data_IF_442353840191
#
_entry.id   IF_442353840191
#
_cell.length_a   1.000
_cell.length_b   1.000
_cell.length_c   1.000
_cell.angle_alpha   90.00
_cell.angle_beta   90.00
_cell.angle_gamma   90.00
#
_symmetry.space_group_name_H-M   'P 1'
#
loop_
_entity.id
_entity.type
_entity.pdbx_description
1 polymer ?
#
# COMPACT_ATOMS: atom_id res chain seq x y z
N UNK A 1 15.44 10.49 -24.97
CA UNK A 1 16.21 9.57 -23.92
C UNK A 1 15.49 8.65 -23.57
N UNK A 2 16.29 7.28 -23.26
CA UNK A 2 15.78 6.28 -23.02
C UNK A 2 16.34 5.77 -21.73
N UNK A 3 15.09 5.54 -20.90
CA UNK A 3 15.06 5.12 -19.82
C UNK A 3 15.10 3.56 -19.48
N UNK A 4 15.84 2.79 -18.81
CA UNK A 4 16.12 1.62 -18.75
C UNK A 4 15.69 1.09 -17.34
N UNK A 5 14.47 0.17 -17.35
CA UNK A 5 13.73 -0.05 -16.01
C UNK A 5 13.97 -1.40 -15.96
N UNK A 6 13.35 -2.33 -15.04
CA UNK A 6 13.49 -3.52 -14.76
C UNK A 6 11.90 -4.13 -14.38
N UNK A 7 11.08 -3.42 -14.26
CA UNK A 7 9.85 -3.64 -14.46
C UNK A 7 9.07 -2.55 -15.32
N UNK A 8 7.81 -2.84 -15.32
CA UNK A 8 6.99 -2.34 -16.44
C UNK A 8 6.49 -1.47 -15.58
N UNK A 9 6.79 -0.16 -15.43
CA UNK A 9 6.41 1.20 -14.86
C UNK A 9 5.43 1.83 -14.95
N UNK A 10 5.32 1.83 -16.70
CA UNK A 10 4.59 2.77 -17.76
C UNK A 10 3.20 2.30 -17.06
N UNK A 11 3.09 0.50 -17.61
CA UNK A 11 1.60 -0.39 -16.90
C UNK A 11 1.26 0.07 -15.70
N UNK A 12 2.29 -0.13 -14.55
CA UNK A 12 1.87 -0.17 -13.56
C UNK A 12 1.25 1.50 -13.33
N UNK A 13 1.91 2.29 -13.12
CA UNK A 13 1.55 3.75 -13.42
C UNK A 13 0.11 3.96 -14.27
N UNK A 14 0.15 3.70 -15.09
CA UNK A 14 -1.75 3.38 -15.99
C UNK A 14 -2.43 2.82 -15.22
N UNK A 15 -2.32 1.90 -14.54
CA UNK A 15 -3.18 0.87 -13.88
C UNK A 15 -3.22 0.88 -12.11
N UNK A 16 -2.14 0.76 -11.86
CA UNK A 16 -2.18 0.92 -10.19
C UNK A 16 -2.21 2.74 -9.78
N UNK A 17 -1.69 3.42 -10.61
CA UNK A 17 -0.85 4.61 -9.62
C UNK A 17 -2.00 5.32 -9.22
N UNK A 18 -2.71 5.12 -9.55
CA UNK A 18 -3.71 6.61 -8.85
C UNK A 18 -4.54 6.38 -7.23
N UNK A 19 -4.38 4.33 -7.35
CA UNK A 19 -4.76 3.63 -6.20
C UNK A 19 -3.81 3.98 -5.27
N UNK A 20 -2.31 3.69 -5.47
CA UNK A 20 -1.09 4.05 -4.45
C UNK A 20 -0.78 5.54 -4.52
N UNK A 21 -0.39 5.90 -5.08
CA UNK A 21 0.37 7.75 -5.28
C UNK A 21 -0.99 8.91 -5.01
N UNK A 22 -0.76 9.70 -4.07
CA UNK A 22 -1.51 10.70 -4.09
C UNK A 22 -1.57 11.76 -5.30
N UNK A 23 -2.44 12.41 -5.46
CA UNK A 23 -3.29 13.13 -6.78
C UNK A 23 -1.72 13.36 -7.34
N UNK A 24 -1.17 14.53 -7.10
CA UNK A 24 -0.18 14.86 -6.95
C UNK A 24 1.22 14.05 -7.47
N UNK A 25 1.46 13.34 -7.10
CA UNK A 25 2.99 12.18 -7.34
C UNK A 25 2.16 11.46 -8.46
N UNK A 26 0.92 11.10 -8.21
CA UNK A 26 0.46 10.28 -10.00
C UNK A 26 0.96 11.20 -11.02
N UNK A 27 0.33 12.27 -11.50
CA UNK A 27 0.15 13.60 -12.56
C UNK A 27 1.65 13.51 -12.55
N UNK A 28 2.41 13.76 -11.67
CA UNK A 28 3.96 14.36 -11.91
C UNK A 28 5.00 12.97 -12.57
N UNK A 29 4.49 12.08 -11.93
CA UNK A 29 5.10 10.82 -12.81
C UNK A 29 4.33 10.37 -14.16
N UNK A 30 3.23 10.68 -14.14
CA UNK A 30 2.55 10.21 -15.97
C UNK A 30 3.03 10.98 -16.66
N UNK A 31 2.88 12.27 -16.28
CA UNK A 31 3.54 13.17 -17.21
C UNK A 31 5.08 13.16 -17.65
N UNK A 32 6.13 12.99 -16.71
CA UNK A 32 7.19 13.10 -16.78
C UNK A 32 7.85 11.54 -17.76
N UNK A 33 7.41 10.72 -17.08
CA UNK A 33 7.48 9.26 -17.54
C UNK A 33 6.76 8.54 -18.52
N UNK A 34 5.31 9.29 -18.84
CA UNK A 34 4.83 8.26 -19.62
C UNK A 34 4.42 9.06 -20.76
N UNK A 35 4.23 10.33 -20.80
CA UNK A 35 3.34 11.44 -21.50
C UNK A 35 4.42 11.92 -22.01
N UNK A 36 5.49 12.12 -22.25
CA UNK A 36 6.89 12.98 -22.64
C UNK A 36 6.84 11.90 -23.91
N UNK A 37 6.72 12.72 -24.99
CA UNK A 37 7.51 12.41 -26.21
C UNK A 37 8.83 12.08 -26.29
N UNK A 38 9.91 12.55 -25.71
CA UNK A 38 11.24 12.28 -25.75
C UNK A 38 11.89 11.25 -24.75
N UNK A 39 10.70 10.71 -23.90
CA UNK A 39 11.00 9.70 -22.95
C UNK A 39 10.23 8.72 -23.55
N UNK A 40 11.80 7.44 -23.69
CA UNK A 40 11.14 5.99 -24.01
C UNK A 40 11.52 5.38 -22.60
N UNK A 41 10.51 4.42 -22.60
CA UNK A 41 10.64 3.64 -21.17
C UNK A 41 10.78 1.92 -21.85
N UNK A 42 12.02 1.43 -21.71
CA UNK A 42 12.44 0.05 -22.15
C UNK A 42 12.25 -0.65 -20.85
N UNK A 43 11.91 -1.67 -21.38
CA UNK A 43 12.03 -2.55 -20.10
C UNK A 43 13.20 -3.69 -20.31
N UNK A 44 14.14 -4.00 -19.49
CA UNK A 44 15.36 -5.00 -19.80
C UNK A 44 16.10 -5.60 -18.26
N UNK A 45 16.55 -6.54 -18.33
CA UNK A 45 16.78 -7.72 -17.96
C UNK A 45 18.46 -7.54 -17.51
N UNK A 46 18.91 -6.42 -17.50
CA UNK A 46 20.30 -6.17 -17.16
C UNK A 46 20.83 -5.71 -15.60
N UNK A 47 21.04 -7.26 -14.91
CA UNK A 47 20.64 -7.27 -13.83
C UNK A 47 22.13 -6.63 -12.83
N UNK A 48 23.29 -7.04 -13.91
CA UNK A 48 24.68 -6.35 -13.67
C UNK A 48 24.81 -5.46 -13.76
N UNK A 49 25.16 -4.59 -12.74
CA UNK A 49 25.39 -2.92 -13.05
C UNK A 49 27.16 -2.42 -13.95
N UNK A 50 27.53 -3.54 -14.31
CA UNK A 50 28.64 -3.85 -15.19
C UNK A 50 28.20 -4.04 -16.99
N UNK A 51 26.90 -4.87 -16.68
CA UNK A 51 26.04 -5.06 -18.35
C UNK A 51 25.50 -4.40 -18.32
N UNK A 52 24.78 -3.40 -17.66
CA UNK A 52 24.52 -1.60 -18.09
C UNK A 52 25.38 -0.99 -18.82
N UNK A 53 26.73 -0.96 -17.98
CA UNK A 53 27.61 -0.05 -19.00
C UNK A 53 27.67 -0.53 -20.03
N UNK A 54 28.22 -1.72 -20.15
CA UNK A 54 27.85 -2.53 -21.70
C UNK A 54 27.39 -1.94 -22.87
N UNK A 55 25.76 -1.83 -22.23
CA UNK A 55 24.53 -1.59 -23.44
C UNK A 55 24.38 -2.80 -24.19
N UNK A 56 24.91 -4.07 -23.22
CA UNK A 56 24.12 -5.27 -23.65
C UNK A 56 22.77 -5.52 -23.00
N UNK A 57 21.86 -4.97 -23.99
CA UNK A 57 20.10 -5.56 -23.49
C UNK A 57 19.93 -6.81 -23.71
N UNK A 58 20.70 -7.85 -22.28
CA UNK A 58 19.61 -9.09 -23.18
C UNK A 58 18.15 -9.02 -23.19
N UNK A 59 18.21 -10.62 -23.44
CA UNK A 59 16.24 -10.81 -24.01
C UNK A 59 15.51 -10.15 -22.76
N UNK A 60 14.47 -9.63 -23.66
CA UNK A 60 13.11 -8.89 -22.49
C UNK A 60 12.96 -9.91 -21.70
N UNK A 61 12.65 -9.84 -20.15
CA UNK A 61 11.82 -10.96 -19.29
C UNK A 61 10.37 -10.43 -19.06
N UNK A 62 9.51 -10.88 -19.26
CA UNK A 62 8.08 -10.48 -18.78
C UNK A 62 7.81 -10.62 -17.43
N UNK A 63 7.89 -9.66 -16.72
CA UNK A 63 7.26 -9.37 -15.28
C UNK A 63 5.95 -9.40 -14.77
N UNK A 64 5.37 -10.30 -14.42
CA UNK A 64 3.69 -10.00 -14.06
C UNK A 64 3.79 -9.31 -12.76
N UNK A 65 4.14 -7.14 -12.63
CA UNK A 65 4.28 -6.96 -11.94
C UNK A 65 2.90 -6.54 -11.22
N UNK A 66 1.68 -6.66 -12.10
CA UNK A 66 0.79 -5.71 -11.93
C UNK A 66 -0.14 -7.12 -10.66
N UNK A 67 0.06 -8.00 -10.97
CA UNK A 67 -0.40 -9.69 -10.06
C UNK A 67 0.21 -9.68 -8.79
N UNK A 68 1.80 -9.25 -9.16
CA UNK A 68 2.90 -9.30 -8.10
C UNK A 68 2.46 -8.47 -6.80
N UNK A 69 2.18 -7.30 -7.55
CA UNK A 69 1.36 -6.08 -6.48
C UNK A 69 0.30 -6.53 -5.87
N UNK A 70 -0.65 -7.10 -6.92
CA UNK A 70 -2.18 -7.43 -5.98
C UNK A 70 -1.44 -8.28 -4.86
N UNK A 71 -0.69 -9.53 -4.90
CA UNK A 71 -0.69 -10.60 -4.31
C UNK A 71 0.09 -10.04 -2.92
N UNK A 72 0.96 -9.37 -3.27
CA UNK A 72 1.64 -8.44 -1.91
C UNK A 72 1.08 -7.61 -0.91
N UNK A 73 0.21 -6.45 -1.76
CA UNK A 73 -0.42 -5.63 -0.82
C UNK A 73 -1.45 -6.32 -0.57
N UNK A 74 -2.31 -7.19 -1.33
CA UNK A 74 -3.79 -7.60 -0.88
C UNK A 74 -3.07 -8.61 0.58
N UNK A 75 -2.15 -8.85 0.86
CA UNK A 75 -1.79 -9.92 1.97
C UNK A 75 -1.13 -9.24 2.84
N UNK A 76 -0.54 -8.20 2.81
CA UNK A 76 0.53 -6.83 3.51
C UNK A 76 1.39 -8.42 4.81
N UNK A 77 2.00 -9.12 3.86
CA UNK A 77 3.22 -10.36 3.97
C UNK A 77 3.98 -10.12 5.34
N UNK A 78 4.05 -8.72 5.74
CA UNK A 78 5.42 -8.07 6.70
C UNK A 78 4.18 -8.62 7.62
N UNK A 79 3.15 -8.19 7.93
CA UNK A 79 1.84 -8.23 9.06
C UNK A 79 2.18 -9.80 9.71
N UNK A 80 2.71 -9.66 10.79
CA UNK A 80 2.36 -11.01 12.10
C UNK A 80 1.48 -11.37 12.82
N UNK A 81 1.16 -12.27 12.74
CA UNK A 81 0.64 -12.80 14.65
C UNK A 81 1.63 -12.87 15.68
N UNK A 82 2.64 -12.34 15.17
CA UNK A 82 4.09 -12.11 16.27
C UNK A 82 4.11 -10.62 16.93
N UNK A 83 4.37 -10.52 18.24
CA UNK A 83 4.66 -9.29 18.84
C UNK A 83 5.88 -9.00 17.82
N UNK A 84 5.95 -7.77 18.04
CA UNK A 84 7.84 -7.08 17.01
C UNK A 84 8.48 -6.30 18.72
N UNK A 85 9.47 -6.99 18.42
CA UNK A 85 10.58 -6.59 19.88
C UNK A 85 10.62 -4.76 20.09
N UNK A 86 10.91 -4.74 21.26
CA UNK A 86 10.96 -3.24 21.65
C UNK A 86 9.86 -2.44 21.13
N UNK A 87 8.51 -2.73 20.95
CA UNK A 87 7.76 -1.66 20.49
C UNK A 87 6.27 -1.61 21.56
N UNK A 88 6.08 -0.45 20.97
CA UNK A 88 5.05 -0.07 22.11
C UNK A 88 3.76 -0.75 21.32
N UNK A 89 2.70 -1.86 22.67
CA UNK A 89 1.80 -2.33 22.56
C UNK A 89 0.83 -1.50 22.70
N UNK A 90 -0.23 -1.41 22.12
CA UNK A 90 -1.75 -0.37 21.52
C UNK A 90 -2.53 -2.05 21.72
N UNK A 91 -3.97 -1.49 22.12
CA UNK A 91 -4.75 -2.39 22.29
C UNK A 91 -6.10 -1.88 22.07
N UNK A 92 -7.11 -2.55 21.18
CA UNK A 92 -8.18 -1.72 20.52
C UNK A 92 -9.49 -2.65 21.10
N UNK A 93 -10.85 -2.28 21.33
CA UNK A 93 -11.74 -2.64 21.52
C UNK A 93 -13.42 -1.93 21.31
N UNK A 94 -13.83 -2.46 20.58
CA UNK A 94 -15.32 -1.84 19.68
C UNK A 94 -16.26 -2.43 20.61
N UNK A 95 -17.40 -1.72 21.28
CA UNK A 95 -18.32 -2.14 21.87
C UNK A 95 -19.39 -1.64 21.22
N UNK A 96 -20.84 -2.41 21.08
CA UNK A 96 -22.00 -1.84 20.59
C UNK A 96 -22.92 -3.03 21.69
N UNK A 97 -23.87 -2.07 22.15
CA UNK A 97 -25.47 -2.84 23.34
C UNK A 97 -26.56 -1.79 23.16
N UNK A 98 -27.39 -2.70 23.46
CA UNK A 98 -28.71 -2.05 23.15
C UNK A 98 -29.66 -1.60 24.43
N UNK A 99 -29.73 -0.53 25.07
CA UNK A 99 -29.85 -0.26 26.57
C UNK A 99 -30.67 0.89 25.85
N UNK A 100 -32.52 0.56 26.14
CA UNK A 100 -33.31 1.83 25.47
C UNK A 100 -32.92 2.32 24.24
N UNK A 101 -32.20 2.13 23.27
CA UNK A 101 -31.17 2.47 21.81
C UNK A 101 -29.86 1.94 21.93
N UNK A 102 -29.45 1.94 20.02
CA UNK A 102 -28.11 0.89 20.65
C UNK A 102 -27.40 2.40 20.62
N UNK A 103 -26.14 1.94 21.56
CA UNK A 103 -25.18 2.29 22.02
C UNK A 103 -23.48 1.38 21.42
N UNK A 104 -22.80 2.57 20.35
CA UNK A 104 -21.77 2.00 20.55
C UNK A 104 -20.31 3.05 20.33
N UNK A 105 -19.16 2.56 20.73
CA UNK A 105 -18.29 3.03 20.60
C UNK A 105 -17.14 2.18 20.70
N UNK A 106 -15.39 3.45 20.53
CA UNK A 106 -14.78 2.31 20.74
C UNK A 106 -13.35 2.76 21.83
N UNK A 107 -11.99 2.28 21.88
CA UNK A 107 -11.04 2.63 22.84
C UNK A 107 -9.96 2.15 22.06
N UNK A 108 -9.00 2.87 22.12
CA UNK A 108 -7.30 2.54 21.85
C UNK A 108 -6.63 2.87 23.00
N UNK A 109 -6.12 2.06 23.69
CA UNK A 109 -5.20 2.13 24.52
C UNK A 109 -3.61 1.46 24.82
N UNK A 110 -2.96 2.10 25.35
CA UNK A 110 -1.80 1.20 26.02
C UNK A 110 -2.03 0.65 27.25
N UNK A 111 -1.16 -0.29 27.69
CA UNK A 111 -1.06 -0.68 29.42
C UNK A 111 -1.24 0.74 30.05
N UNK A 112 -0.43 2.05 29.90
CA UNK A 112 -0.79 2.76 30.62
C UNK A 112 -1.97 3.88 30.63
N UNK A 113 -2.67 4.25 29.45
CA UNK A 113 -3.46 5.51 29.07
C UNK A 113 -4.40 4.92 28.42
N UNK A 114 -5.41 5.54 27.91
CA UNK A 114 -6.47 5.68 27.19
C UNK A 114 -5.80 7.13 25.77
N UNK A 115 -5.31 6.34 24.68
CA UNK A 115 -4.89 7.16 23.59
C UNK A 115 -6.09 7.81 22.97
N UNK A 116 -7.00 7.06 22.72
CA UNK A 116 -8.16 7.75 22.12
C UNK A 116 -9.15 6.63 22.54
N UNK A 117 -10.71 7.45 22.01
CA UNK A 117 -12.50 7.09 22.63
C UNK A 117 -13.23 8.00 22.11
N UNK A 118 -14.34 7.24 21.68
CA UNK A 118 -14.82 8.06 21.06
C UNK A 118 -16.21 7.05 20.81
N UNK A 119 -17.52 8.18 20.77
CA UNK A 119 -18.59 7.41 20.79
C UNK A 119 -18.70 6.99 18.63
N UNK A 120 -19.61 5.99 18.79
CA UNK A 120 -20.00 5.29 17.03
C UNK A 120 -21.61 5.73 16.55
N UNK A 121 -21.49 5.47 15.43
CA UNK A 121 -23.38 5.61 14.87
C UNK A 121 -24.08 4.73 15.74
N UNK A 122 -25.53 4.81 16.13
CA UNK A 122 -26.24 4.32 16.49
C UNK A 122 -26.50 3.39 15.85
N UNK A 123 -26.39 2.67 14.40
CA UNK A 123 -26.48 1.81 14.12
C UNK A 123 -25.09 0.96 13.98
N UNK A 124 -24.40 1.27 14.81
CA UNK A 124 -23.32 0.06 14.48
C UNK A 124 -23.00 -0.92 15.24
N UNK A 125 -23.31 -2.41 14.26
CA UNK A 125 -22.89 -3.30 15.13
C UNK A 125 -21.14 -3.85 15.95
N UNK A 126 -21.63 -4.60 17.20
CA UNK A 126 -20.28 -4.82 17.00
C UNK A 126 -18.98 -5.16 16.83
N UNK A 127 -19.08 -6.37 15.84
CA UNK A 127 -17.75 -6.63 14.67
C UNK A 127 -17.48 -5.05 14.14
N UNK A 128 -19.12 -4.40 13.38
CA UNK A 128 -18.02 -2.72 13.00
C UNK A 128 -17.40 -1.86 14.01
N UNK A 129 -18.00 -2.36 14.98
CA UNK A 129 -17.03 -1.42 16.52
C UNK A 129 -15.59 -1.69 16.49
N UNK A 130 -15.42 -2.84 16.72
CA UNK A 130 -14.59 -3.61 16.02
C UNK A 130 -13.09 -3.18 15.61
N UNK A 131 -13.57 -3.04 14.17
CA UNK A 131 -13.17 -2.44 13.15
C UNK A 131 -12.53 -1.16 12.88
N UNK A 132 -13.47 -0.78 13.59
CA UNK A 132 -13.61 0.73 13.87
C UNK A 132 -12.53 1.22 14.88
N UNK A 133 -11.97 0.49 15.84
CA UNK A 133 -11.54 0.72 16.92
C UNK A 133 -9.85 0.80 16.29
#
# INVERSE_FOLDING_TARGET
>A
MTVLVFHTVSAVLKVKGGHWLSPQRFLKYQTVLVEQDDVEIVVTNTVNPASFLSGNMGEPVVHECLEAIEATYSSCLDLKDTLLENTETWSTDGSSCVISGRHAGYVVTTSREVIESGPLPTNTSVQKAEITA
#
